data_IF_340832901770
#
_entry.id   IF_340832901770
#
_cell.length_a   1.000
_cell.length_b   1.000
_cell.length_c   1.000
_cell.angle_alpha   90.00
_cell.angle_beta   90.00
_cell.angle_gamma   90.00
#
_symmetry.space_group_name_H-M   'P 1'
#
loop_
_entity.id
_entity.type
_entity.pdbx_description
1 polymer ?
#
# COMPACT_ATOMS: atom_id res chain seq x y z
N UNK A 1 1.97 -8.84 -13.39
CA UNK A 1 1.87 -10.85 -13.33
C UNK A 1 2.73 -10.83 -12.04
N UNK A 2 2.06 -11.07 -10.67
CA UNK A 2 2.92 -11.10 -9.70
C UNK A 2 3.93 -12.22 -9.59
N UNK A 3 5.22 -11.72 -9.16
CA UNK A 3 6.35 -12.78 -9.15
C UNK A 3 6.40 -13.85 -8.69
N UNK A 4 5.62 -13.44 -7.31
CA UNK A 4 6.28 -14.65 -6.53
C UNK A 4 5.30 -15.42 -6.59
N UNK A 5 5.46 -16.63 -6.99
CA UNK A 5 4.40 -18.00 -7.11
C UNK A 5 4.00 -18.65 -5.51
N UNK A 6 4.75 -18.59 -4.76
CA UNK A 6 4.47 -18.77 -3.37
C UNK A 6 3.72 -18.16 -2.68
N UNK A 7 3.61 -16.60 -3.15
CA UNK A 7 2.39 -15.34 -2.55
C UNK A 7 1.48 -15.35 -2.96
N UNK A 8 1.85 -15.63 -4.65
CA UNK A 8 0.60 -15.13 -5.31
C UNK A 8 -0.63 -15.26 -5.82
N UNK A 9 -1.18 -16.68 -4.98
CA UNK A 9 -2.65 -16.80 -4.70
C UNK A 9 -3.06 -16.05 -3.50
N UNK A 10 -2.28 -15.94 -2.47
CA UNK A 10 -2.65 -15.28 -0.96
C UNK A 10 -2.92 -13.76 -1.48
N UNK A 11 -1.69 -13.11 -2.01
CA UNK A 11 -1.97 -11.99 -2.50
C UNK A 11 -3.50 -11.58 -3.75
N UNK A 12 -3.51 -12.47 -4.60
CA UNK A 12 -4.91 -12.18 -5.50
C UNK A 12 -5.96 -12.53 -4.65
N UNK A 13 -6.09 -13.44 -3.47
CA UNK A 13 -7.37 -13.63 -3.02
C UNK A 13 -7.90 -12.39 -2.19
N UNK A 14 -6.77 -11.56 -1.66
CA UNK A 14 -7.40 -10.40 -0.33
C UNK A 14 -7.56 -9.39 -1.39
N UNK A 15 -7.38 -9.36 -2.90
CA UNK A 15 -8.37 -8.04 -4.05
C UNK A 15 -8.79 -6.88 -3.27
N UNK A 16 -7.16 -6.11 -3.30
CA UNK A 16 -6.55 -4.98 -2.23
C UNK A 16 -7.00 -4.15 -3.61
N UNK A 17 -7.22 -4.28 -4.82
CA UNK A 17 -8.16 -3.68 -5.85
C UNK A 17 -9.38 -2.83 -5.29
N UNK A 18 -10.10 -4.06 -5.07
CA UNK A 18 -11.69 -3.74 -4.70
C UNK A 18 -11.62 -3.22 -3.24
N UNK A 19 -11.10 -3.32 -2.77
CA UNK A 19 -10.77 -2.31 -0.85
C UNK A 19 -10.56 -1.00 -1.60
N UNK A 20 -9.41 -0.70 -2.39
CA UNK A 20 -9.11 0.65 -2.84
C UNK A 20 -10.71 1.53 -3.47
N UNK A 21 -11.48 0.27 -4.33
CA UNK A 21 -12.57 1.32 -5.05
C UNK A 21 -13.50 1.35 -4.11
N UNK A 22 -13.81 0.52 -3.33
CA UNK A 22 -14.68 0.57 -1.70
C UNK A 22 -15.02 2.04 -1.18
N UNK A 23 -13.35 2.18 -0.66
CA UNK A 23 -12.51 3.20 0.14
C UNK A 23 -13.56 4.63 -0.90
N UNK A 24 -12.87 4.64 -1.91
CA UNK A 24 -13.01 5.72 -2.75
C UNK A 24 -14.65 6.11 -3.10
N UNK A 25 -15.27 4.98 -3.29
CA UNK A 25 -16.45 5.39 -3.46
C UNK A 25 -17.36 6.20 -2.06
N UNK A 26 -17.23 5.36 -1.09
CA UNK A 26 -17.70 5.56 0.08
C UNK A 26 -17.13 6.67 0.81
N UNK A 27 -15.78 7.19 0.51
CA UNK A 27 -15.39 8.51 0.76
C UNK A 27 -16.25 9.80 0.58
N UNK A 28 -16.25 9.53 -1.13
CA UNK A 28 -17.16 10.48 -2.43
C UNK A 28 -18.61 10.45 -1.28
N UNK A 29 -19.30 9.52 -1.43
CA UNK A 29 -20.51 9.15 -0.30
C UNK A 29 -20.25 10.07 0.82
N UNK A 30 -19.74 9.90 1.75
CA UNK A 30 -19.84 10.70 2.72
C UNK A 30 -19.04 12.09 2.94
N UNK A 31 -18.57 12.72 2.37
CA UNK A 31 -17.81 13.85 1.95
C UNK A 31 -16.16 13.76 2.40
N UNK A 32 -15.89 12.67 2.77
CA UNK A 32 -14.26 12.71 2.76
C UNK A 32 -13.41 12.10 2.20
N UNK A 33 -12.42 12.92 2.23
CA UNK A 33 -11.35 12.65 1.71
C UNK A 33 -10.77 11.30 1.46
N UNK A 34 -10.51 10.93 0.36
CA UNK A 34 -9.89 9.51 0.16
C UNK A 34 -8.57 9.87 -0.72
N UNK A 35 -7.34 9.77 -0.23
CA UNK A 35 -5.71 10.07 -0.60
C UNK A 35 -4.92 8.88 -0.98
N UNK A 36 -4.74 8.32 -2.36
CA UNK A 36 -4.09 7.71 -2.84
C UNK A 36 -2.54 7.64 -2.61
N UNK A 37 -1.54 7.19 -1.45
CA UNK A 37 0.18 7.31 -1.94
C UNK A 37 0.23 6.25 -3.08
N UNK A 38 1.98 6.82 -3.32
CA UNK A 38 2.47 6.29 -4.30
C UNK A 38 3.15 4.58 -3.94
N UNK A 39 2.98 3.64 -4.61
CA UNK A 39 3.66 2.35 -4.48
C UNK A 39 5.14 2.39 -3.78
N UNK A 40 5.63 3.46 -4.18
CA UNK A 40 7.29 3.33 -3.89
C UNK A 40 7.39 3.88 -2.55
N UNK A 41 6.80 4.85 -2.13
CA UNK A 41 6.60 6.02 -1.15
C UNK A 41 7.31 4.79 0.50
N UNK A 42 8.45 5.61 1.12
CA UNK A 42 9.27 5.26 1.80
C UNK A 42 8.22 4.81 3.38
N UNK A 43 7.09 4.33 3.44
CA UNK A 43 6.09 4.72 4.29
C UNK A 43 7.10 3.78 5.48
N UNK A 44 7.51 2.64 5.13
CA UNK A 44 8.04 1.30 5.91
C UNK A 44 9.35 1.84 6.35
N UNK A 45 10.27 2.50 6.05
CA UNK A 45 11.69 3.12 5.97
C UNK A 45 11.99 4.31 7.13
N UNK A 46 10.33 5.48 7.02
CA UNK A 46 10.39 6.19 7.63
C UNK A 46 9.77 6.53 8.76
N UNK A 47 10.93 6.90 9.87
CA UNK A 47 10.38 6.62 11.29
C UNK A 47 9.15 8.42 11.35
N UNK A 48 8.29 7.74 12.01
CA UNK A 48 7.15 8.70 12.40
C UNK A 48 7.66 9.87 13.22
N UNK A 49 8.33 9.33 13.97
CA UNK A 49 9.18 10.42 15.18
C UNK A 49 9.91 11.21 14.58
N UNK A 50 11.12 11.11 13.91
CA UNK A 50 11.76 11.91 13.63
C UNK A 50 12.44 11.72 11.99
N UNK A 51 11.85 11.32 11.39
CA UNK A 51 11.77 11.31 9.63
C UNK A 51 13.03 10.61 9.38
N UNK A 52 14.06 9.64 10.15
CA UNK A 52 14.64 9.37 9.72
C UNK A 52 14.41 8.12 8.58
N UNK A 53 15.37 8.01 7.41
CA UNK A 53 14.70 6.84 6.30
C UNK A 53 15.64 5.99 6.65
N UNK A 54 15.48 4.59 7.22
CA UNK A 54 16.24 3.63 7.06
C UNK A 54 15.95 2.87 5.60
N UNK A 55 17.43 3.06 4.59
CA UNK A 55 17.53 2.83 4.37
C UNK A 55 17.77 0.83 3.99
N UNK A 56 18.46 0.44 5.10
CA UNK A 56 18.11 -1.09 5.02
C UNK A 56 16.90 -2.10 4.79
N UNK A 57 15.76 -1.76 5.48
CA UNK A 57 14.74 -1.95 5.04
C UNK A 57 14.22 -2.49 3.51
N UNK A 58 14.73 -2.19 2.63
CA UNK A 58 14.39 -2.18 1.30
C UNK A 58 15.29 -2.71 0.95
N UNK A 59 15.50 -3.85 1.07
CA UNK A 59 16.02 -5.25 0.26
C UNK A 59 15.77 -4.86 -1.18
N UNK A 60 16.75 -4.37 -1.84
CA UNK A 60 16.04 -4.82 -3.76
C UNK A 60 16.47 -6.41 -3.73
N UNK A 61 15.57 -7.11 -3.67
CA UNK A 61 16.10 -8.44 -4.37
C UNK A 61 14.64 -8.39 -4.96
#
# INVERSE_FOLDING_TARGET
MVKNHRLAKSISDVSWYELTRQLEYKAKWNGRKYVKIDTFYASSQLCSVCGYQNTETKIYQ
#
